data_IF_012681246292
#
_entry.id   IF_012681246292
#
_cell.length_a   1.000
_cell.length_b   1.000
_cell.length_c   1.000
_cell.angle_alpha   90.00
_cell.angle_beta   90.00
_cell.angle_gamma   90.00
#
_symmetry.space_group_name_H-M   'P 1'
#
loop_
_entity.id
_entity.type
_entity.pdbx_description
1 polymer ?
#
# COMPACT_ATOMS: atom_id res chain seq x y z
N UNK A 1 -28.00 -11.09 -37.25
CA UNK A 1 -28.40 -10.15 -36.33
C UNK A 1 -27.98 -10.29 -34.54
N UNK A 2 -28.60 -10.79 -33.93
CA UNK A 2 -28.42 -10.82 -32.78
C UNK A 2 -27.40 -11.22 -32.19
N UNK A 3 -26.67 -12.19 -31.99
CA UNK A 3 -25.23 -12.22 -32.01
C UNK A 3 -23.82 -11.33 -32.35
N UNK A 4 -24.25 -10.58 -33.34
CA UNK A 4 -23.27 -9.41 -33.83
C UNK A 4 -23.77 -7.87 -32.74
N UNK A 5 -25.48 -7.80 -32.73
CA UNK A 5 -25.29 -6.88 -31.49
C UNK A 5 -24.78 -7.26 -30.08
N UNK A 6 -25.14 -8.82 -29.09
CA UNK A 6 -24.46 -9.00 -28.35
C UNK A 6 -22.51 -8.91 -28.02
N UNK A 7 -22.16 -9.13 -29.14
CA UNK A 7 -20.49 -8.91 -29.28
C UNK A 7 -20.56 -7.81 -29.23
N UNK A 8 -20.90 -6.84 -29.99
CA UNK A 8 -20.79 -5.49 -30.04
C UNK A 8 -21.10 -4.67 -28.22
N UNK A 9 -22.23 -4.82 -27.92
CA UNK A 9 -22.49 -4.74 -26.81
C UNK A 9 -21.70 -5.26 -25.45
N UNK A 10 -20.75 -6.49 -25.74
CA UNK A 10 -19.86 -7.15 -24.71
C UNK A 10 -18.54 -6.68 -24.67
N UNK A 11 -18.13 -6.30 -26.26
CA UNK A 11 -16.82 -5.14 -26.77
C UNK A 11 -16.75 -4.23 -25.85
N UNK A 12 -18.35 -3.12 -25.73
CA UNK A 12 -18.52 -1.89 -25.55
C UNK A 12 -18.80 -1.82 -23.80
N UNK A 13 -18.98 -2.90 -23.02
CA UNK A 13 -19.05 -3.11 -21.99
C UNK A 13 -17.41 -3.16 -21.45
N UNK A 14 -16.89 -4.29 -22.07
CA UNK A 14 -15.06 -4.80 -21.81
C UNK A 14 -14.15 -2.97 -22.22
N UNK A 15 -14.62 -2.06 -22.91
CA UNK A 15 -14.06 -0.78 -23.32
C UNK A 15 -14.54 -0.68 -22.43
N UNK A 16 -15.68 0.29 -21.54
CA UNK A 16 -15.94 0.77 -20.56
C UNK A 16 -15.30 0.17 -19.27
N UNK A 17 -15.50 -0.59 -19.22
CA UNK A 17 -14.73 -2.23 -17.87
C UNK A 17 -13.07 -1.19 -18.27
N UNK A 18 -12.78 -0.75 -18.79
CA UNK A 18 -11.56 -0.85 -19.41
C UNK A 18 -10.95 0.13 -19.09
N UNK A 19 -11.47 1.41 -19.56
CA UNK A 19 -11.89 2.99 -19.87
C UNK A 19 -12.09 3.14 -17.86
N UNK A 20 -12.51 2.70 -16.95
CA UNK A 20 -12.97 3.08 -16.03
C UNK A 20 -11.66 2.61 -14.75
N UNK A 21 -11.03 1.32 -15.51
CA UNK A 21 -9.37 1.20 -14.55
C UNK A 21 -8.69 1.76 -14.88
N UNK A 22 -8.59 2.63 -16.21
CA UNK A 22 -7.82 3.20 -16.60
C UNK A 22 -6.28 4.19 -16.21
N UNK A 23 -7.14 4.51 -14.53
CA UNK A 23 -6.49 5.09 -13.69
C UNK A 23 -5.46 4.51 -12.76
N UNK A 24 -5.62 3.32 -12.38
CA UNK A 24 -5.08 1.79 -11.95
C UNK A 24 -4.00 1.54 -12.97
N UNK A 25 -4.37 1.12 -14.51
CA UNK A 25 -3.66 0.59 -15.56
C UNK A 25 -2.34 1.25 -15.69
N UNK A 26 -2.89 2.64 -16.12
CA UNK A 26 -2.03 3.47 -16.38
C UNK A 26 -0.43 4.03 -15.11
N UNK A 27 -0.78 4.18 -14.16
CA UNK A 27 0.21 4.30 -13.35
C UNK A 27 1.29 3.12 -12.76
N UNK A 28 -0.05 1.74 -13.22
CA UNK A 28 0.75 0.48 -13.33
C UNK A 28 1.99 0.30 -14.67
N UNK A 29 1.68 0.59 -15.24
CA UNK A 29 1.96 0.43 -16.61
C UNK A 29 3.47 1.69 -16.88
N UNK A 30 3.30 3.52 -16.00
CA UNK A 30 4.48 3.86 -15.77
C UNK A 30 5.49 3.41 -14.99
N UNK A 31 5.50 2.14 -14.28
CA UNK A 31 6.34 2.22 -13.18
C UNK A 31 6.24 2.60 -11.53
N UNK A 32 7.06 1.96 -10.76
CA UNK A 32 6.82 3.30 -9.90
C UNK A 32 7.46 4.64 -9.99
N UNK A 33 6.83 5.36 -8.99
CA UNK A 33 7.29 6.97 -9.04
C UNK A 33 8.36 7.03 -7.87
N UNK A 34 9.71 7.27 -8.47
CA UNK A 34 10.57 8.10 -7.45
C UNK A 34 9.94 9.08 -6.65
N UNK A 35 9.12 8.73 -5.09
CA UNK A 35 9.11 9.78 -4.35
C UNK A 35 10.02 10.18 -3.72
N UNK A 36 10.58 11.45 -3.36
CA UNK A 36 11.18 11.98 -2.43
C UNK A 36 10.61 12.80 -1.25
N UNK A 37 11.22 12.91 -0.48
CA UNK A 37 10.66 13.51 0.94
C UNK A 37 9.72 15.07 0.94
N UNK A 38 10.21 15.37 -0.53
CA UNK A 38 9.24 16.90 -0.54
C UNK A 38 8.23 16.59 -1.24
N UNK A 39 8.19 15.28 -2.12
CA UNK A 39 7.13 15.05 -2.93
C UNK A 39 5.76 14.61 -1.93
N UNK A 40 6.53 13.38 -1.31
CA UNK A 40 5.50 13.05 -0.11
C UNK A 40 5.40 13.86 1.04
N UNK A 41 5.98 14.94 1.18
CA UNK A 41 5.27 16.56 2.29
C UNK A 41 4.02 17.36 1.65
N UNK A 42 4.15 17.48 0.01
CA UNK A 42 3.35 17.71 -0.60
C UNK A 42 1.41 16.63 -0.79
N UNK A 43 1.66 15.71 -0.38
CA UNK A 43 0.26 14.56 -0.01
C UNK A 43 -0.44 15.24 1.36
N UNK A 44 -1.20 15.73 0.70
CA UNK A 44 -2.30 15.72 1.95
C UNK A 44 -3.44 14.76 1.76
N UNK A 45 -3.95 14.74 1.05
CA UNK A 45 -4.64 13.25 1.20
C UNK A 45 -4.73 12.26 -0.20
N UNK A 46 -4.03 11.25 -0.08
CA UNK A 46 -3.83 10.32 -0.61
C UNK A 46 -5.24 9.47 -1.43
N UNK A 47 -6.12 9.46 -0.87
CA UNK A 47 -7.60 9.30 -1.36
C UNK A 47 -8.16 10.10 -2.48
N UNK A 48 -7.18 11.31 -2.70
CA UNK A 48 -7.25 12.10 -4.09
C UNK A 48 -6.43 12.28 -5.01
N UNK A 49 -4.99 11.68 -4.14
CA UNK A 49 -3.90 11.57 -5.04
C UNK A 49 -3.73 10.65 -6.44
N UNK A 50 -3.40 11.17 -7.99
CA UNK A 50 -3.59 10.70 -8.80
C UNK A 50 -2.83 9.41 -9.01
N UNK A 51 -1.47 9.30 -7.99
CA UNK A 51 -0.53 8.57 -8.64
C UNK A 51 -0.78 7.64 -7.41
N UNK A 52 -0.64 6.39 -7.43
CA UNK A 52 -0.90 5.25 -5.83
C UNK A 52 0.14 4.40 -5.79
N UNK A 53 1.21 4.24 -6.78
CA UNK A 53 2.47 3.09 -7.39
C UNK A 53 3.73 4.23 -6.81
N UNK A 54 3.94 4.12 -5.60
CA UNK A 54 5.60 4.92 -5.09
C UNK A 54 6.75 3.74 -5.10
N UNK A 55 8.21 4.40 -5.37
CA UNK A 55 9.68 4.34 -4.79
C UNK A 55 9.58 4.98 -3.96
N UNK A 56 10.03 4.69 -2.92
CA UNK A 56 10.12 5.38 -1.62
C UNK A 56 11.45 4.89 -1.24
N UNK A 57 12.98 5.80 -1.14
CA UNK A 57 14.22 5.48 -0.41
C UNK A 57 14.31 6.27 1.01
N UNK A 58 14.64 5.72 1.95
CA UNK A 58 14.77 6.26 3.00
C UNK A 58 16.33 6.11 3.64
N UNK A 59 16.72 6.47 4.81
CA UNK A 59 17.81 6.33 5.28
C UNK A 59 17.87 4.93 5.59
N UNK A 60 17.06 4.70 6.67
CA UNK A 60 16.94 4.18 7.58
C UNK A 60 15.83 3.27 7.22
N UNK A 61 15.13 1.90 7.75
CA UNK A 61 14.47 1.34 8.20
C UNK A 61 14.40 1.13 9.83
N UNK A 62 13.30 1.24 10.49
CA UNK A 62 13.07 0.77 11.78
C UNK A 62 11.74 -0.05 12.29
N UNK A 63 12.27 -1.03 12.85
CA UNK A 63 11.29 -2.09 12.82
C UNK A 63 9.77 -1.75 13.96
N UNK A 64 8.95 -1.57 13.63
CA UNK A 64 7.74 -0.96 14.92
C UNK A 64 7.38 -2.48 15.84
N UNK A 65 7.93 -3.48 14.97
CA UNK A 65 7.24 -4.64 16.35
C UNK A 65 5.73 -5.30 15.28
N UNK A 66 5.01 -4.37 14.82
CA UNK A 66 3.96 -4.75 14.55
C UNK A 66 3.81 -5.55 13.21
N UNK A 67 3.51 -7.03 13.41
CA UNK A 67 3.10 -7.75 12.34
C UNK A 67 1.54 -8.03 11.85
N UNK A 68 1.43 -8.30 10.36
CA UNK A 68 0.24 -9.12 9.91
C UNK A 68 0.34 -10.55 9.59
N UNK A 69 -0.74 -10.92 10.60
CA UNK A 69 -0.93 -12.62 10.58
C UNK A 69 -2.02 -12.70 10.01
N UNK A 70 -1.38 -13.57 9.01
CA UNK A 70 -2.70 -13.97 7.99
C UNK A 70 -2.81 -15.61 8.85
N UNK A 71 -4.47 -15.38 9.14
CA UNK A 71 -4.92 -17.14 9.47
C UNK A 71 -6.00 -17.32 8.30
N UNK A 72 -5.30 -18.96 7.86
CA UNK A 72 -6.37 -19.86 7.12
C UNK A 72 -6.59 -20.84 8.28
N UNK A 73 -8.57 -20.69 7.67
CA UNK A 73 -9.43 -21.93 8.68
C UNK A 73 -9.74 -22.83 7.40
N UNK A 74 -10.36 -24.00 7.72
CA UNK A 74 -11.23 -24.87 6.84
C UNK A 74 -11.90 -25.66 7.76
N UNK A 75 -13.50 -25.35 7.31
CA UNK A 75 -14.24 -25.67 8.08
C UNK A 75 -14.67 -24.78 9.42
N UNK A 76 -14.46 -23.45 9.44
CA UNK A 76 -14.25 -23.10 10.63
C UNK A 76 -12.95 -23.70 11.61
N UNK A 77 -12.40 -24.59 11.14
CA UNK A 77 -11.08 -24.65 12.37
C UNK A 77 -10.11 -24.01 11.30
N UNK A 78 -8.80 -23.13 12.36
CA UNK A 78 -7.92 -23.06 11.74
C UNK A 78 -6.81 -24.26 11.78
N UNK A 79 -6.54 -23.72 10.53
CA UNK A 79 -4.99 -24.74 9.80
C UNK A 79 -3.84 -24.31 9.87
N UNK A 80 -3.88 -23.42 9.51
CA UNK A 80 -2.34 -22.44 9.51
C UNK A 80 -2.84 -20.93 10.01
N UNK A 81 -1.41 -20.47 10.47
CA UNK A 81 -1.07 -19.25 11.40
C UNK A 81 0.53 -19.12 10.76
N UNK A 82 0.49 -17.86 9.91
CA UNK A 82 1.70 -17.43 8.96
C UNK A 82 1.56 -16.05 9.14
N UNK A 83 3.12 -15.30 9.47
CA UNK A 83 3.14 -13.52 9.67
C UNK A 83 3.12 -13.84 7.92
N UNK A 84 2.57 -12.95 7.74
CA UNK A 84 1.95 -12.24 6.08
C UNK A 84 2.89 -11.10 5.55
N UNK A 85 2.86 -10.17 6.94
CA UNK A 85 3.92 -9.09 6.80
C UNK A 85 4.26 -8.75 7.63
N UNK A 86 5.20 -7.48 8.11
CA UNK A 86 5.88 -6.36 9.02
C UNK A 86 5.30 -4.85 8.96
N UNK A 87 5.59 -4.24 9.96
CA UNK A 87 5.13 -2.34 9.55
C UNK A 87 6.41 -2.18 9.81
N UNK A 88 7.18 -1.64 9.04
CA UNK A 88 8.65 -0.53 9.49
C UNK A 88 8.49 0.67 9.53
N UNK A 89 8.89 1.41 9.75
CA UNK A 89 9.04 3.01 9.69
C UNK A 89 10.27 3.27 9.24
N UNK A 90 10.15 3.81 7.97
CA UNK A 90 10.93 4.56 7.09
C UNK A 90 11.46 6.16 7.14
N UNK A 91 12.72 5.84 6.94
CA UNK A 91 12.76 7.26 7.66
C UNK A 91 13.16 7.87 6.73
N UNK A 92 12.61 9.44 6.32
CA UNK A 92 12.85 10.18 5.24
C UNK A 92 13.10 11.34 5.30
N UNK A 93 13.85 12.39 5.02
CA UNK A 93 14.14 13.41 5.55
C UNK A 93 14.01 13.55 7.02
N UNK A 94 13.39 13.73 7.84
CA UNK A 94 13.30 14.25 8.86
C UNK A 94 11.58 13.68 9.84
N UNK A 95 11.46 13.08 8.76
CA UNK A 95 9.62 11.80 9.24
C UNK A 95 9.95 11.08 9.08
N UNK A 96 8.73 10.13 8.86
CA UNK A 96 8.86 8.21 9.56
C UNK A 96 7.09 8.43 8.27
N UNK A 97 7.84 7.29 7.73
CA UNK A 97 7.06 6.86 6.73
C UNK A 97 6.63 5.17 6.73
N UNK A 98 5.47 4.76 7.10
CA UNK A 98 5.28 3.50 7.26
C UNK A 98 5.26 2.74 6.07
N UNK A 99 6.03 1.46 6.04
CA UNK A 99 6.75 0.52 4.77
C UNK A 99 5.60 -1.07 5.43
N UNK A 100 4.68 -1.32 4.80
CA UNK A 100 4.20 -2.53 5.15
C UNK A 100 5.09 -3.69 3.98
N UNK A 101 5.81 -4.62 4.31
CA UNK A 101 6.53 -5.33 3.46
C UNK A 101 6.37 -7.09 4.52
N UNK A 102 6.81 -7.77 3.42
CA UNK A 102 6.96 -9.37 3.79
C UNK A 102 8.73 -8.93 3.77
N UNK A 103 9.62 -9.48 4.95
CA UNK A 103 10.73 -9.82 4.74
C UNK A 103 11.35 -8.79 5.61
N UNK A 104 12.91 -8.70 5.86
CA UNK A 104 14.04 -8.03 6.77
C UNK A 104 13.56 -6.01 6.15
N UNK A 105 13.84 -5.13 6.96
CA UNK A 105 13.47 -3.56 6.96
C UNK A 105 14.53 -3.54 5.76
N UNK A 106 13.66 -2.71 4.39
CA UNK A 106 14.06 -2.38 3.60
C UNK A 106 14.42 -0.68 3.53
N UNK A 107 15.51 -0.70 2.78
CA UNK A 107 15.76 1.38 2.29
C UNK A 107 14.92 1.57 1.81
N UNK A 108 14.52 0.83 0.39
CA UNK A 108 13.81 1.69 -0.30
C UNK A 108 12.78 0.13 -0.18
N UNK A 109 11.44 1.05 -0.13
CA UNK A 109 9.93 0.30 -0.52
C UNK A 109 9.35 0.86 -1.88
N UNK A 110 8.80 -0.07 -2.64
CA UNK A 110 7.65 -0.23 -3.67
C UNK A 110 7.03 -0.95 -3.40
N UNK A 111 5.41 0.47 -3.48
CA UNK A 111 4.42 -0.18 -3.25
C UNK A 111 3.13 0.86 -3.77
N UNK A 112 2.05 0.79 -3.18
CA UNK A 112 1.10 1.36 -3.26
C UNK A 112 0.71 2.55 -1.73
N UNK A 113 0.58 3.61 -2.25
CA UNK A 113 0.16 4.46 -0.92
C UNK A 113 -1.28 4.43 -0.73
N UNK A 114 -1.37 4.41 0.52
CA UNK A 114 -2.77 4.16 1.01
C UNK A 114 -2.67 4.78 2.41
N UNK A 115 -4.13 4.89 2.96
CA UNK A 115 -4.27 5.52 3.69
C UNK A 115 -4.02 4.17 5.49
N UNK A 116 -3.47 4.69 6.60
CA UNK A 116 -3.06 3.96 7.76
C UNK A 116 -4.52 3.09 8.35
N UNK A 117 -4.50 2.26 8.13
CA UNK A 117 -5.57 1.39 8.57
C UNK A 117 -5.98 1.66 10.44
N UNK A 118 -7.23 2.00 10.46
CA UNK A 118 -7.80 2.62 11.72
C UNK A 118 -6.80 1.72 12.81
N UNK A 119 -7.36 0.40 12.46
CA UNK A 119 -6.45 -0.58 13.23
C UNK A 119 -5.01 -0.84 13.65
N UNK A 120 -4.11 -0.30 12.96
CA UNK A 120 -2.81 -0.43 12.71
C UNK A 120 -2.19 0.91 13.27
N UNK A 121 -3.00 2.03 13.17
CA UNK A 121 -3.09 3.61 13.96
C UNK A 121 -3.39 3.35 14.95
N UNK A 122 -4.15 2.69 15.82
CA UNK A 122 -4.43 2.41 17.70
C UNK A 122 -3.06 1.23 17.72
N UNK A 123 -2.70 0.90 17.36
CA UNK A 123 -1.59 -0.28 17.84
C UNK A 123 -0.39 0.35 17.74
N UNK A 124 -0.19 1.02 16.77
CA UNK A 124 1.18 1.61 16.78
C UNK A 124 1.15 2.75 17.69
N UNK A 125 0.22 3.92 18.00
CA UNK A 125 0.55 5.16 18.75
C UNK A 125 -0.48 4.35 20.37
N UNK A 126 -0.13 3.31 20.79
CA UNK A 126 -0.72 3.02 21.78
C UNK A 126 0.06 2.94 23.20
N UNK A 127 1.10 3.82 22.73
CA UNK A 127 1.93 4.01 24.16
C UNK A 127 2.32 5.43 24.18
N UNK A 128 2.63 5.99 25.12
CA UNK A 128 3.09 7.77 25.26
C UNK A 128 3.75 7.98 24.32
N UNK A 129 5.30 7.35 24.32
CA UNK A 129 6.46 7.31 23.52
C UNK A 129 6.28 7.49 22.20
N UNK A 130 5.40 6.28 21.36
CA UNK A 130 5.01 6.87 20.02
C UNK A 130 3.96 7.80 20.04
N UNK A 131 3.42 7.78 20.95
CA UNK A 131 2.41 9.44 20.67
C UNK A 131 2.86 10.51 20.80
N UNK A 132 3.71 10.69 21.40
CA UNK A 132 4.64 11.75 20.97
C UNK A 132 5.24 11.87 19.92
N UNK A 133 5.72 10.43 18.98
CA UNK A 133 6.55 11.06 17.87
C UNK A 133 5.13 10.60 16.48
N UNK A 134 3.74 10.90 16.83
CA UNK A 134 2.84 10.96 15.82
C UNK A 134 2.74 11.91 15.16
N UNK A 135 3.49 13.04 15.23
CA UNK A 135 3.29 14.28 14.74
C UNK A 135 4.56 14.50 13.54
N UNK A 136 5.62 13.63 14.00
CA UNK A 136 6.43 13.10 12.82
C UNK A 136 6.32 11.43 11.69
N UNK A 137 5.15 11.12 11.66
CA UNK A 137 4.74 9.87 10.82
C UNK A 137 3.45 10.78 9.86
N UNK A 138 3.98 10.65 8.78
CA UNK A 138 2.67 10.57 7.47
C UNK A 138 1.67 10.20 7.93
N UNK A 139 0.58 10.82 7.35
CA UNK A 139 -0.84 10.16 7.80
C UNK A 139 -1.24 9.03 6.67
N UNK A 140 0.00 8.33 6.14
CA UNK A 140 -0.40 7.29 4.95
C UNK A 140 0.71 6.26 4.83
N UNK A 141 0.86 5.40 4.26
CA UNK A 141 1.97 4.08 4.44
C UNK A 141 2.20 3.55 2.90
N UNK A 142 3.01 3.15 2.78
CA UNK A 142 3.58 2.33 1.28
C UNK A 142 3.02 0.78 1.88
N UNK A 143 1.88 0.46 0.78
CA UNK A 143 2.19 -1.01 0.82
C UNK A 143 2.36 -2.01 0.07
N UNK A 144 4.04 -2.35 0.49
CA UNK A 144 4.78 -3.14 -0.95
C UNK A 144 4.09 -4.60 -1.19
N UNK A 145 2.84 -5.12 -0.77
CA UNK A 145 1.96 -6.24 -0.86
C UNK A 145 1.55 -6.31 -1.65
N UNK A 146 0.75 -4.96 -2.49
CA UNK A 146 -0.62 -5.34 -3.10
C UNK A 146 -0.01 -5.54 -4.66
N UNK A 147 0.89 -5.64 -5.19
CA UNK A 147 0.77 -5.97 -6.75
C UNK A 147 1.88 -7.24 -6.91
N UNK A 148 2.82 -7.62 -5.72
CA UNK A 148 2.90 -9.49 -6.60
C UNK A 148 2.20 -10.03 -6.36
N UNK A 149 1.47 -10.54 -7.85
CA UNK A 149 1.02 -11.61 -8.34
C UNK A 149 1.55 -12.92 -7.59
N UNK A 150 0.66 -13.80 -6.99
CA UNK A 150 1.72 -14.90 -6.96
C UNK A 150 1.60 -15.92 -8.39
N UNK A 151 2.73 -15.85 -8.23
CA UNK A 151 3.26 -16.84 -9.17
C UNK A 151 3.01 -18.05 -9.29
#
# INVERSE_FOLDING_TARGET
MRRVVAWSLAAGCLVLLALAQKRYISNFVMGPFELGAADLDSIRDVAQAPRYFARVTGSKALDTGIQQITIRKRGGVETSRSVSAAYYALVVGDRLLLAKTSGSPPKTVEGELAAVPADLDRQLFDSADMQALRGRFYPFYVNGESFRFPG
#
